data_IF_554752612984
#
_entry.id   IF_554752612984
#
_cell.length_a   1.000
_cell.length_b   1.000
_cell.length_c   1.000
_cell.angle_alpha   90.00
_cell.angle_beta   90.00
_cell.angle_gamma   90.00
#
_symmetry.space_group_name_H-M   'P 1'
#
loop_
_entity.id
_entity.type
_entity.pdbx_description
1 polymer ?
#
# COMPACT_ATOMS: atom_id res chain seq x y z
N UNK A 1 28.05 0.24 8.25
CA UNK A 1 28.47 -0.72 6.52
C UNK A 1 26.78 -0.23 6.07
N UNK A 2 26.74 0.47 5.49
CA UNK A 2 25.27 0.79 5.04
C UNK A 2 25.04 0.09 3.99
N UNK A 3 25.56 -0.83 2.89
CA UNK A 3 25.59 -1.67 1.84
C UNK A 3 24.95 -3.43 3.10
N UNK A 4 25.49 -2.91 4.12
CA UNK A 4 25.22 -4.64 4.76
C UNK A 4 23.77 -4.62 5.34
N UNK A 5 23.49 -3.09 5.72
CA UNK A 5 22.03 -2.97 6.48
C UNK A 5 21.27 -3.24 5.24
N UNK A 6 21.31 -1.97 4.13
CA UNK A 6 20.65 -2.48 3.04
C UNK A 6 20.21 -3.83 2.46
N UNK A 7 21.47 -4.61 2.39
CA UNK A 7 21.14 -6.36 2.09
C UNK A 7 20.42 -7.20 3.29
N UNK A 8 20.47 -6.54 4.41
CA UNK A 8 19.47 -6.89 5.78
C UNK A 8 18.57 -7.19 5.63
N UNK A 9 18.08 -5.82 5.08
CA UNK A 9 16.58 -4.75 4.94
C UNK A 9 16.25 -5.84 3.65
N UNK A 10 16.70 -5.46 2.37
CA UNK A 10 16.25 -6.70 1.12
C UNK A 10 16.02 -8.02 1.65
N UNK A 11 17.07 -8.30 2.08
CA UNK A 11 16.94 -10.01 3.00
C UNK A 11 15.61 -10.07 3.72
N UNK A 12 14.99 -9.47 4.53
CA UNK A 12 14.05 -9.09 4.93
C UNK A 12 12.86 -9.10 4.60
N UNK A 13 12.55 -8.58 3.18
CA UNK A 13 11.67 -8.43 2.13
C UNK A 13 11.44 -7.37 1.77
N UNK A 14 11.92 -6.00 2.19
CA UNK A 14 11.75 -4.62 2.07
C UNK A 14 12.83 -3.99 0.96
N UNK A 15 11.74 -3.15 0.52
CA UNK A 15 12.65 -2.27 -0.28
C UNK A 15 13.16 -1.15 0.00
N UNK A 16 14.83 -0.47 -0.23
CA UNK A 16 15.21 0.39 -0.07
C UNK A 16 15.27 1.29 -0.91
N UNK A 17 15.03 2.91 -0.62
CA UNK A 17 14.50 3.69 -1.33
C UNK A 17 16.41 4.34 -0.94
N UNK A 18 17.52 4.35 -2.12
CA UNK A 18 19.07 5.48 -2.09
C UNK A 18 19.06 6.53 -1.96
N UNK A 19 18.67 7.42 -1.18
CA UNK A 19 18.81 8.43 -1.45
C UNK A 19 20.86 9.07 -1.93
N UNK A 20 20.56 9.55 -2.99
CA UNK A 20 21.88 9.63 -3.74
C UNK A 20 22.99 10.97 -2.88
N UNK A 21 21.94 11.61 -2.31
CA UNK A 21 22.67 12.80 -2.05
C UNK A 21 23.53 12.70 -0.44
N UNK A 22 24.64 13.29 -0.38
CA UNK A 22 25.61 13.08 0.48
C UNK A 22 25.66 14.02 1.42
N UNK A 23 24.07 14.60 2.03
CA UNK A 23 23.88 16.08 2.78
C UNK A 23 23.08 16.04 3.78
N UNK A 24 22.64 14.02 3.77
CA UNK A 24 21.62 14.07 4.78
C UNK A 24 20.28 14.76 5.07
N UNK A 25 19.76 15.62 3.97
CA UNK A 25 18.95 16.23 3.65
C UNK A 25 17.66 15.29 2.89
N UNK A 26 16.45 15.43 3.12
CA UNK A 26 15.46 14.90 2.48
C UNK A 26 15.20 15.80 0.77
N UNK A 27 15.80 15.16 0.09
CA UNK A 27 16.38 15.95 -1.28
C UNK A 27 14.65 15.89 -1.80
N UNK A 28 14.24 16.78 -2.82
CA UNK A 28 12.61 17.18 -3.04
C UNK A 28 12.52 15.81 -4.05
N UNK A 29 13.56 15.39 -4.37
CA UNK A 29 13.54 13.70 -5.45
C UNK A 29 13.29 12.81 -4.39
N UNK A 30 13.73 12.37 -2.98
CA UNK A 30 13.12 11.70 -2.16
C UNK A 30 11.57 11.40 -2.29
N UNK A 31 10.86 12.37 -1.85
CA UNK A 31 9.62 13.04 -1.90
C UNK A 31 8.72 12.26 -2.82
N UNK A 32 9.31 12.77 -4.37
CA UNK A 32 9.13 12.50 -5.69
C UNK A 32 8.86 10.91 -5.94
N UNK A 33 10.13 10.49 -5.49
CA UNK A 33 10.64 9.00 -5.10
C UNK A 33 9.22 7.95 -4.53
N UNK A 34 9.32 8.23 -3.11
CA UNK A 34 8.17 7.47 -2.57
C UNK A 34 6.72 7.96 -3.29
N UNK A 35 6.59 9.55 -3.74
CA UNK A 35 4.94 9.80 -4.16
C UNK A 35 5.16 8.66 -5.29
N UNK A 36 5.87 8.49 -6.18
CA UNK A 36 6.00 7.54 -7.21
C UNK A 36 5.31 5.67 -7.19
N UNK A 37 6.39 5.65 -5.99
CA UNK A 37 6.29 4.26 -5.56
C UNK A 37 5.01 4.38 -4.86
N UNK A 38 4.03 5.12 -4.21
CA UNK A 38 3.12 4.92 -3.52
C UNK A 38 2.09 5.13 -4.35
N UNK A 39 2.06 5.31 -5.70
CA UNK A 39 0.97 5.66 -6.55
C UNK A 39 0.89 4.60 -7.29
N UNK A 40 2.25 3.31 -7.80
CA UNK A 40 2.05 2.09 -8.37
C UNK A 40 1.94 1.21 -7.56
N UNK A 41 1.67 1.09 -6.18
CA UNK A 41 1.23 0.32 -5.08
C UNK A 41 -0.12 0.19 -5.10
N UNK A 42 -0.44 1.65 -4.81
CA UNK A 42 -2.01 1.80 -5.07
C UNK A 42 -2.71 0.91 -6.18
N UNK A 43 -1.98 1.73 -7.46
CA UNK A 43 -2.49 1.13 -8.53
C UNK A 43 -2.72 -0.70 -8.69
N UNK A 44 -1.35 -1.51 -8.14
CA UNK A 44 -1.19 -2.81 -8.39
C UNK A 44 -2.37 -3.14 -6.98
N UNK A 45 -2.47 -2.59 -6.18
CA UNK A 45 -3.52 -2.94 -5.30
C UNK A 45 -4.68 -3.01 -5.80
N UNK A 46 -5.22 -1.68 -6.49
CA UNK A 46 -6.40 -1.31 -7.23
C UNK A 46 -6.97 -2.71 -8.19
N UNK A 47 -5.51 -3.00 -8.90
CA UNK A 47 -5.87 -3.97 -10.19
C UNK A 47 -6.43 -5.44 -9.79
N UNK A 48 -5.54 -5.79 -8.36
CA UNK A 48 -5.87 -7.03 -8.21
C UNK A 48 -7.33 -7.19 -7.25
N UNK A 49 -7.10 -6.25 -6.38
CA UNK A 49 -8.71 -6.28 -6.10
C UNK A 49 -9.69 -6.24 -6.71
N UNK A 50 -9.43 -5.19 -8.09
CA UNK A 50 -10.64 -5.35 -9.30
C UNK A 50 -10.99 -6.72 -9.93
N UNK A 51 -9.96 -7.50 -9.64
CA UNK A 51 -9.87 -9.00 -10.26
C UNK A 51 -10.25 -10.01 -9.03
N UNK A 52 -9.67 -9.65 -7.51
CA UNK A 52 -10.80 -10.25 -7.05
C UNK A 52 -12.08 -10.24 -6.96
N UNK A 53 -12.69 -8.75 -7.30
CA UNK A 53 -13.96 -8.08 -6.96
C UNK A 53 -15.06 -9.48 -7.99
N UNK A 54 -14.38 -9.39 -9.10
CA UNK A 54 -14.58 -9.71 -10.36
C UNK A 54 -14.92 -11.26 -10.05
N UNK A 55 -14.14 -12.22 -9.31
CA UNK A 55 -14.15 -13.69 -9.30
C UNK A 55 -14.71 -13.67 -7.89
N UNK A 56 -14.72 -13.46 -7.05
CA UNK A 56 -15.39 -13.32 -5.56
C UNK A 56 -16.55 -12.95 -5.50
N UNK A 57 -17.20 -11.97 -6.11
CA UNK A 57 -18.61 -11.81 -6.23
C UNK A 57 -20.13 -12.56 -6.78
N UNK A 58 -19.60 -13.00 -8.09
CA UNK A 58 -20.17 -14.03 -8.82
C UNK A 58 -20.23 -15.19 -8.04
N UNK A 59 -18.77 -15.69 -7.98
CA UNK A 59 -18.59 -17.28 -6.46
C UNK A 59 -19.69 -17.30 -5.02
N UNK A 60 -19.64 -15.61 -4.73
CA UNK A 60 -20.49 -15.60 -3.39
C UNK A 60 -21.86 -15.82 -3.74
N UNK A 61 -22.18 -15.27 -5.14
CA UNK A 61 -24.11 -15.20 -5.25
C UNK A 61 -24.18 -16.28 -5.52
N UNK A 62 -23.20 -17.34 -6.09
CA UNK A 62 -23.55 -18.80 -6.80
C UNK A 62 -23.76 -19.93 -5.19
N UNK A 63 -22.35 -19.04 -4.45
CA UNK A 63 -22.31 -20.42 -2.84
C UNK A 63 -23.87 -20.15 -1.95
N UNK A 64 -24.25 -18.76 -2.25
CA UNK A 64 -25.21 -17.96 -1.27
C UNK A 64 -26.64 -18.59 -2.25
N UNK A 65 -26.67 -18.35 -3.31
CA UNK A 65 -27.98 -19.39 -4.26
C UNK A 65 -28.29 -20.41 -4.23
N UNK A 66 -27.39 -21.61 -3.70
CA UNK A 66 -27.14 -22.78 -3.46
C UNK A 66 -27.33 -23.35 -1.92
N UNK A 67 -26.98 -22.40 -1.33
CA UNK A 67 -27.27 -23.05 0.27
C UNK A 67 -28.56 -22.20 0.83
N UNK A 68 -29.36 -21.29 -0.09
CA UNK A 68 -30.59 -21.10 0.37
C UNK A 68 -31.64 -21.85 -0.79
N UNK A 69 -30.75 -22.65 -1.21
CA UNK A 69 -31.72 -23.88 -2.08
C UNK A 69 -32.54 -23.05 -3.69
N UNK A 70 -32.11 -22.12 -3.98
CA UNK A 70 -32.86 -21.40 -5.02
C UNK A 70 -32.32 -21.52 -6.15
N UNK A 71 -31.14 -22.50 -6.36
CA UNK A 71 -30.85 -23.47 -7.83
C UNK A 71 -31.38 -24.49 -7.96
N UNK A 72 -32.31 -25.00 -7.29
CA UNK A 72 -32.71 -26.13 -7.14
C UNK A 72 -31.73 -27.62 -7.32
N UNK A 73 -31.81 -29.02 -7.77
CA UNK A 73 -31.29 -30.07 -7.40
C UNK A 73 -29.46 -29.98 -8.13
N UNK A 74 -29.46 -28.96 -9.20
CA UNK A 74 -28.72 -29.10 -10.04
C UNK A 74 -27.40 -28.44 -9.38
N UNK A 75 -27.73 -27.40 -8.77
CA UNK A 75 -26.76 -27.05 -8.14
C UNK A 75 -25.56 -27.69 -6.50
N UNK A 76 -26.20 -29.01 -7.02
CA UNK A 76 -25.44 -30.06 -5.63
C UNK A 76 -24.50 -30.79 -6.61
N UNK A 77 -24.58 -30.65 -8.13
CA UNK A 77 -24.08 -31.47 -8.63
C UNK A 77 -22.55 -31.15 -8.53
N UNK A 78 -21.75 -32.25 -8.57
CA UNK A 78 -20.42 -32.06 -8.81
C UNK A 78 -19.43 -31.31 -9.59
N UNK A 79 -20.03 -31.14 -10.92
CA UNK A 79 -19.48 -29.93 -11.86
C UNK A 79 -19.52 -28.65 -11.22
N UNK A 80 -20.34 -28.40 -10.20
CA UNK A 80 -20.75 -26.71 -9.77
C UNK A 80 -19.68 -26.04 -8.81
N UNK A 81 -19.41 -27.71 -8.23
CA UNK A 81 -18.10 -27.84 -7.35
C UNK A 81 -16.96 -27.13 -7.97
N UNK A 82 -16.71 -27.75 -8.76
CA UNK A 82 -15.45 -27.26 -10.04
C UNK A 82 -15.76 -25.92 -10.50
N UNK A 83 -16.70 -25.91 -10.92
CA UNK A 83 -17.34 -23.84 -11.49
C UNK A 83 -16.99 -23.33 -10.26
N UNK A 84 -16.83 -23.53 -8.94
CA UNK A 84 -16.55 -22.64 -8.17
C UNK A 84 -14.91 -22.33 -7.60
N UNK A 85 -14.47 -23.86 -7.92
CA UNK A 85 -13.10 -24.11 -7.83
C UNK A 85 -12.27 -22.94 -8.95
N UNK A 86 -12.73 -22.80 -10.25
CA UNK A 86 -12.15 -22.14 -11.23
C UNK A 86 -12.33 -20.80 -10.76
N UNK A 87 -13.70 -20.28 -10.68
CA UNK A 87 -13.77 -18.89 -10.17
C UNK A 87 -12.83 -18.42 -8.79
N UNK A 88 -12.72 -19.26 -7.96
CA UNK A 88 -11.82 -19.30 -6.41
C UNK A 88 -10.35 -19.36 -6.86
N UNK A 89 -9.66 -20.18 -7.64
CA UNK A 89 -8.62 -20.10 -8.30
C UNK A 89 -7.46 -18.86 -8.63
N UNK A 90 -8.28 -17.74 -9.49
CA UNK A 90 -7.66 -16.60 -9.44
C UNK A 90 -7.19 -15.68 -8.34
N UNK A 91 -8.50 -15.68 -7.30
CA UNK A 91 -8.48 -15.19 -6.30
C UNK A 91 -7.47 -16.21 -5.56
N UNK A 92 -7.29 -16.80 -4.99
CA UNK A 92 -6.16 -17.87 -4.47
C UNK A 92 -5.05 -17.76 -5.47
N UNK A 93 -4.88 -17.82 -6.31
CA UNK A 93 -2.83 -17.87 -6.64
C UNK A 93 -2.78 -16.56 -7.06
N UNK A 94 -3.57 -15.50 -7.82
CA UNK A 94 -2.78 -14.31 -8.40
C UNK A 94 -3.48 -12.98 -7.48
N UNK A 95 -4.37 -13.39 -6.76
CA UNK A 95 -4.94 -11.99 -5.76
C UNK A 95 -3.92 -12.01 -4.53
N UNK A 96 -4.07 -13.51 -3.89
CA UNK A 96 -3.43 -13.79 -2.59
C UNK A 96 -2.03 -14.04 -2.83
N UNK A 97 -1.01 -13.99 -3.65
CA UNK A 97 0.12 -14.08 -3.90
C UNK A 97 0.85 -13.24 -3.08
N UNK A 98 0.52 -12.07 -2.60
CA UNK A 98 1.20 -11.47 -1.95
C UNK A 98 1.53 -11.67 -0.36
N UNK A 99 0.37 -12.57 -0.06
CA UNK A 99 -0.31 -12.92 1.21
C UNK A 99 1.10 -14.41 1.71
N UNK A 100 1.32 -15.11 0.33
CA UNK A 100 1.75 -16.20 0.18
C UNK A 100 3.24 -16.04 0.52
N UNK A 101 3.72 -14.71 -0.54
CA UNK A 101 5.11 -14.20 -0.40
C UNK A 101 5.46 -13.68 0.96
N UNK A 102 4.84 -12.67 1.45
CA UNK A 102 4.63 -11.92 2.96
C UNK A 102 4.77 -12.93 4.02
N UNK A 103 3.71 -14.14 3.97
CA UNK A 103 4.10 -14.77 5.19
C UNK A 103 4.97 -15.90 5.19
N UNK A 104 5.51 -16.01 3.93
CA UNK A 104 6.83 -17.30 3.88
C UNK A 104 7.80 -16.62 4.43
N UNK A 105 7.77 -15.28 3.89
CA UNK A 105 9.48 -14.71 4.61
C UNK A 105 9.21 -14.20 5.68
N UNK A 106 7.99 -13.97 6.43
CA UNK A 106 7.60 -13.83 7.69
C UNK A 106 8.01 -14.97 8.79
N UNK A 107 7.47 -16.10 8.22
CA UNK A 107 8.32 -17.39 8.92
C UNK A 107 9.61 -17.83 8.93
N UNK A 108 10.16 -17.67 7.68
CA UNK A 108 11.59 -17.67 7.69
C UNK A 108 12.21 -16.64 8.42
N UNK A 109 11.72 -15.82 8.88
CA UNK A 109 12.66 -14.68 10.11
C UNK A 109 11.93 -15.19 11.18
N UNK A 110 11.33 -15.76 11.60
CA UNK A 110 10.73 -16.63 12.75
C UNK A 110 10.03 -15.69 13.39
N UNK A 111 9.09 -15.08 12.57
CA UNK A 111 7.58 -14.04 13.24
C UNK A 111 6.88 -14.53 12.21
N UNK A 112 5.32 -14.34 13.07
CA UNK A 112 4.22 -14.44 12.40
C UNK A 112 3.68 -12.92 12.27
N UNK A 113 3.10 -13.17 11.13
CA UNK A 113 2.44 -11.48 10.57
C UNK A 113 0.74 -11.83 10.16
N UNK A 114 0.17 -10.84 9.51
CA UNK A 114 -1.35 -11.21 9.48
C UNK A 114 -1.23 -11.99 7.45
N UNK A 115 0.09 -11.64 6.95
CA UNK A 115 -0.18 -12.66 5.39
C UNK A 115 0.01 -13.83 5.93
N UNK A 116 0.75 -14.40 6.92
CA UNK A 116 0.49 -16.10 7.77
C UNK A 116 -0.32 -16.21 7.90
N UNK A 117 -1.10 -15.71 8.75
CA UNK A 117 -2.98 -15.40 9.13
C UNK A 117 -3.93 -16.06 7.55
N UNK A 118 -3.22 -15.19 7.15
CA UNK A 118 -4.54 -14.97 6.01
C UNK A 118 -4.05 -16.11 4.60
N UNK A 119 -3.14 -16.27 4.12
CA UNK A 119 -2.22 -17.32 3.46
C UNK A 119 -2.51 -18.78 3.97
N UNK A 120 -2.59 -19.27 5.18
CA UNK A 120 -3.01 -20.56 5.99
C UNK A 120 -4.32 -20.38 6.41
N UNK A 121 -4.89 -19.44 6.45
CA UNK A 121 -7.01 -19.87 6.87
C UNK A 121 -7.21 -19.69 5.63
N UNK A 122 -7.34 -18.74 4.33
CA UNK A 122 -7.45 -19.49 3.01
C UNK A 122 -7.17 -20.73 2.26
N UNK A 123 -5.58 -21.03 2.72
CA UNK A 123 -5.04 -22.24 1.71
C UNK A 123 -6.37 -23.26 2.64
N UNK A 124 -6.42 -23.40 3.81
CA UNK A 124 -7.13 -24.68 4.32
C UNK A 124 -8.26 -24.62 3.97
N UNK A 125 -8.92 -23.70 3.91
CA UNK A 125 -10.54 -23.56 3.34
C UNK A 125 -10.43 -23.94 1.90
N UNK A 126 -10.14 -23.60 0.99
CA UNK A 126 -9.61 -24.21 -0.34
C UNK A 126 -9.07 -25.30 -0.73
N UNK A 127 -8.06 -25.63 0.35
CA UNK A 127 -7.85 -27.12 0.10
C UNK A 127 -8.44 -28.36 0.56
N UNK A 128 -9.67 -28.27 1.23
CA UNK A 128 -10.41 -28.80 1.95
C UNK A 128 -12.12 -28.63 0.87
N UNK A 129 -11.33 -27.70 0.31
CA UNK A 129 -12.83 -27.54 -0.66
C UNK A 129 -13.01 -28.22 -1.53
N UNK A 130 -10.98 -28.48 -2.42
CA UNK A 130 -10.74 -29.41 -3.45
C UNK A 130 -11.26 -31.02 -3.36
N UNK A 131 -10.76 -31.31 -1.51
CA UNK A 131 -10.75 -32.40 -1.34
C UNK A 131 -12.26 -32.77 -1.37
N UNK A 132 -13.23 -32.26 -1.33
CA UNK A 132 -14.63 -32.42 -0.65
C UNK A 132 -15.03 -32.60 -2.52
N UNK A 133 -14.97 -31.59 -3.36
CA UNK A 133 -15.19 -31.52 -5.00
C UNK A 133 -14.83 -32.88 -5.00
N UNK A 134 -13.42 -33.03 -5.08
CA UNK A 134 -12.84 -34.17 -5.50
C UNK A 134 -14.00 -35.40 -5.41
N UNK A 135 -13.89 -35.92 -3.66
CA UNK A 135 -14.98 -37.34 -3.20
C UNK A 135 -15.91 -37.17 -3.62
N UNK A 136 -16.75 -35.83 -3.86
CA UNK A 136 -18.11 -35.69 -4.47
C UNK A 136 -17.97 -36.34 -6.00
N UNK A 137 -16.80 -35.63 -6.65
CA UNK A 137 -16.65 -36.43 -8.07
C UNK A 137 -16.32 -37.93 -8.10
N UNK A 138 -16.11 -38.84 -7.06
CA UNK A 138 -15.91 -40.31 -7.12
C UNK A 138 -16.95 -40.72 -6.81
N UNK A 139 -18.06 -39.88 -6.40
CA UNK A 139 -19.40 -40.67 -6.01
C UNK A 139 -19.30 -40.74 -4.33
N UNK A 140 -18.57 -40.74 -3.67
CA UNK A 140 -18.57 -40.64 -2.03
C UNK A 140 -18.44 -39.21 -1.02
N UNK A 141 -19.36 -39.17 -0.22
CA UNK A 141 -19.81 -37.91 0.58
C UNK A 141 -18.55 -38.48 1.83
N UNK A 142 -17.53 -39.07 1.56
CA UNK A 142 -16.65 -39.20 2.96
C UNK A 142 -16.24 -37.99 3.60
N UNK A 143 -15.71 -36.89 2.86
CA UNK A 143 -15.37 -35.52 2.90
C UNK A 143 -16.35 -34.70 3.56
N UNK A 144 -17.81 -34.84 3.36
CA UNK A 144 -18.52 -33.86 3.40
C UNK A 144 -19.12 -33.41 2.23
N UNK A 145 -20.02 -32.57 2.16
CA UNK A 145 -20.88 -32.05 0.91
C UNK A 145 -20.84 -30.82 0.57
N UNK A 146 -20.23 -30.18 1.64
CA UNK A 146 -19.87 -28.49 1.72
C UNK A 146 -18.62 -27.83 1.63
N UNK A 147 -18.57 -27.09 0.33
CA UNK A 147 -17.15 -26.44 -0.33
C UNK A 147 -16.51 -25.02 0.20
N UNK A 148 -15.83 -24.30 0.52
CA UNK A 148 -15.80 -23.10 1.45
C UNK A 148 -14.80 -22.22 0.65
N UNK A 149 -15.24 -22.57 -1.05
CA UNK A 149 -14.01 -21.68 -2.31
C UNK A 149 -14.80 -20.42 -1.99
N UNK A 150 -15.77 -19.89 -1.91
CA UNK A 150 -16.42 -18.45 -1.35
C UNK A 150 -15.60 -18.09 -0.21
N UNK A 151 -15.75 -18.87 0.62
CA UNK A 151 -14.98 -18.55 1.87
C UNK A 151 -13.71 -17.95 1.90
N UNK A 152 -12.62 -18.32 1.37
CA UNK A 152 -11.02 -18.41 1.24
C UNK A 152 -11.09 -17.49 0.09
N UNK A 153 -12.07 -17.02 -1.21
CA UNK A 153 -12.13 -15.85 -1.87
C UNK A 153 -12.41 -14.56 -1.21
N UNK A 154 -13.63 -14.52 -0.53
CA UNK A 154 -13.94 -13.69 0.38
C UNK A 154 -13.09 -12.88 1.43
N UNK A 155 -11.94 -14.19 1.91
CA UNK A 155 -11.17 -13.80 3.39
C UNK A 155 -10.09 -13.14 2.36
N UNK A 156 -9.31 -13.43 1.24
CA UNK A 156 -8.22 -12.85 0.57
C UNK A 156 -8.47 -11.89 -0.07
N UNK A 157 -10.19 -11.11 -0.70
CA UNK A 157 -10.68 -9.89 -1.39
C UNK A 157 -10.91 -8.86 -0.48
N UNK A 158 -11.74 -9.43 0.50
CA UNK A 158 -11.61 -8.06 1.89
C UNK A 158 -10.53 -7.64 2.49
N UNK A 159 -9.38 -8.42 2.93
CA UNK A 159 -8.17 -7.94 3.37
C UNK A 159 -7.56 -7.24 2.24
N UNK A 160 -7.39 -7.67 1.18
CA UNK A 160 -7.38 -6.62 0.04
C UNK A 160 -8.26 -5.30 -0.14
N UNK A 161 -9.03 -5.20 -0.08
CA UNK A 161 -9.89 -4.34 0.72
C UNK A 161 -9.10 -3.38 1.41
N UNK A 162 -8.88 -3.83 2.56
CA UNK A 162 -8.65 -3.32 3.75
C UNK A 162 -7.37 -3.02 3.75
N UNK A 163 -6.42 -3.62 2.57
CA UNK A 163 -4.78 -3.24 2.85
C UNK A 163 -4.82 -1.94 1.49
N UNK A 164 -5.90 -1.75 0.65
CA UNK A 164 -5.97 -0.23 -0.46
C UNK A 164 -6.30 0.56 0.66
N UNK A 165 -7.38 0.70 1.75
CA UNK A 165 -8.20 1.62 2.48
C UNK A 165 -6.77 2.09 3.09
N UNK A 166 -5.70 1.20 3.72
CA UNK A 166 -4.42 1.65 4.69
C UNK A 166 -3.53 2.55 3.86
N UNK A 167 -3.33 1.62 2.99
CA UNK A 167 -2.40 2.59 1.80
C UNK A 167 -2.59 3.93 1.18
N UNK A 168 -4.20 4.15 1.17
CA UNK A 168 -5.28 5.31 0.59
C UNK A 168 -4.43 6.42 2.08
N UNK A 169 -5.01 5.81 3.17
CA UNK A 169 -5.05 6.59 4.78
C UNK A 169 -3.95 7.16 4.73
N UNK A 170 -3.08 6.47 4.57
CA UNK A 170 -1.11 6.76 4.76
C UNK A 170 -1.09 7.78 3.53
N UNK A 171 -1.42 7.74 2.68
CA UNK A 171 -1.41 8.58 1.89
C UNK A 171 -1.22 10.29 2.12
N UNK A 172 -2.84 10.16 2.08
CA UNK A 172 -3.45 11.20 2.39
C UNK A 172 -2.42 12.66 3.87
N UNK A 173 -2.37 11.51 4.41
CA UNK A 173 -1.61 12.08 5.73
C UNK A 173 -0.19 12.61 5.65
N UNK A 174 0.62 12.26 4.83
CA UNK A 174 1.67 12.22 3.98
C UNK A 174 2.03 13.37 3.06
N UNK A 175 0.72 14.03 2.46
CA UNK A 175 -0.04 14.82 1.87
C UNK A 175 -0.16 16.12 2.53
N UNK A 176 -0.49 16.13 3.70
CA UNK A 176 -0.99 17.28 4.49
C UNK A 176 0.33 17.91 5.12
N UNK A 177 0.85 16.77 5.39
CA UNK A 177 2.48 17.00 6.28
C UNK A 177 3.12 18.05 4.77
N UNK A 178 3.42 17.39 3.99
CA UNK A 178 4.07 18.34 2.52
C UNK A 178 3.39 19.60 2.73
N UNK A 179 2.06 19.55 2.53
CA UNK A 179 1.72 20.80 2.60
C UNK A 179 1.83 21.94 3.90
N UNK A 180 2.14 21.64 4.44
CA UNK A 180 2.89 22.97 5.87
C UNK A 180 4.12 22.65 5.29
N UNK A 181 4.99 21.98 5.06
CA UNK A 181 6.39 22.40 4.98
C UNK A 181 6.62 23.04 4.06
N UNK A 182 5.47 22.79 2.55
CA UNK A 182 5.80 23.35 1.55
C UNK A 182 5.73 25.22 2.04
N UNK A 183 5.54 25.18 3.13
CA UNK A 183 5.09 26.85 3.24
C UNK A 183 5.88 27.57 3.86
N UNK A 184 7.44 26.76 3.65
CA UNK A 184 8.76 27.57 3.98
C UNK A 184 9.40 27.60 2.73
N UNK A 185 9.66 28.96 1.97
CA UNK A 185 10.40 29.38 1.13
C UNK A 185 12.00 28.25 1.00
N UNK A 186 12.11 27.93 -0.54
CA UNK A 186 12.94 27.18 -0.81
C UNK A 186 14.47 27.66 -0.49
N UNK A 187 14.21 29.65 -1.04
CA UNK A 187 15.08 30.61 -1.61
C UNK A 187 14.94 31.93 -0.37
N UNK A 188 16.00 32.60 -0.89
CA UNK A 188 16.31 34.06 -0.13
C UNK A 188 16.51 34.75 -0.17
N UNK A 189 16.23 36.02 -1.13
CA UNK A 189 16.92 37.27 -1.70
C UNK A 189 17.54 38.06 -0.57
N UNK A 190 19.34 37.83 -0.28
CA UNK A 190 20.38 38.04 0.41
C UNK A 190 20.76 39.33 -0.51
N UNK A 191 21.20 40.40 0.34
CA UNK A 191 22.14 41.46 -0.20
C UNK A 191 22.82 41.42 0.53
N UNK A 192 24.15 40.84 -0.34
CA UNK A 192 25.82 41.14 0.05
C UNK A 192 26.52 41.70 -0.65
N UNK A 193 27.27 42.11 0.01
CA UNK A 193 28.25 43.40 -0.72
C UNK A 193 27.35 44.59 -1.52
N UNK A 194 26.32 45.24 -1.46
CA UNK A 194 25.37 46.01 -1.91
C UNK A 194 24.42 45.59 -3.49
N UNK A 195 24.69 43.93 -3.19
CA UNK A 195 24.15 43.15 -4.16
C UNK A 195 22.79 42.34 -3.97
N UNK A 196 22.40 42.03 -4.78
CA UNK A 196 20.64 41.16 -4.53
C UNK A 196 21.12 39.98 -5.03
N UNK A 197 21.44 38.79 -4.08
CA UNK A 197 21.44 37.16 -4.76
C UNK A 197 20.40 36.59 -4.02
N UNK A 198 19.72 35.98 -5.31
CA UNK A 198 19.01 34.56 -4.63
C UNK A 198 19.31 33.76 -4.41
N UNK A 199 19.83 32.92 -2.69
CA UNK A 199 20.12 31.71 -2.34
C UNK A 199 19.30 31.22 -1.85
N UNK A 200 19.39 29.94 -2.02
CA UNK A 200 19.14 28.32 -1.07
C UNK A 200 19.05 29.14 0.35
N UNK A 201 18.08 28.59 1.21
CA UNK A 201 17.78 29.19 2.56
C UNK A 201 18.82 28.43 3.20
N UNK A 202 19.06 27.27 3.09
CA UNK A 202 20.22 26.61 3.61
C UNK A 202 21.55 27.11 3.79
N UNK A 203 21.75 28.33 2.74
CA UNK A 203 22.97 28.83 2.40
C UNK A 203 22.88 30.31 3.17
N UNK A 204 22.14 30.50 3.78
CA UNK A 204 21.74 31.93 4.84
C UNK A 204 22.46 31.48 5.86
N UNK A 205 23.43 32.60 6.23
CA UNK A 205 24.22 32.29 7.67
C UNK A 205 23.54 33.93 8.49
N UNK A 206 24.04 33.51 9.71
CA UNK A 206 23.26 34.37 10.58
C UNK A 206 24.22 35.61 10.60
N UNK A 207 23.43 36.83 10.06
CA UNK A 207 24.70 38.01 9.85
C UNK A 207 24.05 38.80 8.59
N UNK A 208 23.32 38.09 7.63
CA UNK A 208 22.81 37.97 6.45
C UNK A 208 21.60 39.08 6.55
N UNK A 209 21.64 40.53 5.43
CA UNK A 209 20.96 40.77 5.67
C UNK A 209 19.79 40.46 4.40
N UNK A 210 18.49 40.54 4.73
CA UNK A 210 17.39 39.55 3.57
C UNK A 210 16.56 40.89 3.17
N UNK A 211 16.51 40.74 2.23
CA UNK A 211 15.23 41.90 0.86
C UNK A 211 13.72 40.91 1.09
N UNK A 212 12.57 40.94 1.85
CA UNK A 212 11.90 40.23 1.73
C UNK A 212 10.35 41.48 0.54
N UNK A 213 10.28 41.31 -0.23
CA UNK A 213 9.09 42.10 -0.59
C UNK A 213 7.63 42.13 -0.60
N UNK A 214 6.72 43.19 -0.97
CA UNK A 214 5.45 42.40 -0.36
C UNK A 214 4.89 41.48 -1.42
N UNK A 215 4.05 40.64 -0.73
CA UNK A 215 3.43 39.38 -1.26
C UNK A 215 4.90 38.52 -1.16
N UNK A 216 6.05 38.38 -0.76
CA UNK A 216 7.32 37.45 -0.84
C UNK A 216 6.98 36.47 0.75
N UNK A 217 7.20 35.44 1.10
CA UNK A 217 7.33 34.82 2.25
C UNK A 217 8.62 35.36 3.08
N UNK A 218 8.41 35.29 4.59
CA UNK A 218 9.53 35.60 5.04
C UNK A 218 9.95 34.23 5.47
N UNK A 219 11.93 34.20 4.90
CA UNK A 219 12.27 33.23 4.45
C UNK A 219 12.86 32.45 5.86
N UNK A 220 13.35 33.11 6.81
CA UNK A 220 14.17 32.43 8.30
C UNK A 220 13.38 33.49 9.03
N UNK A 221 13.81 33.23 10.14
CA UNK A 221 13.65 33.93 11.48
C UNK A 221 14.83 35.16 11.60
N UNK A 222 14.42 36.20 11.96
CA UNK A 222 15.27 37.97 11.77
C UNK A 222 14.67 38.95 12.59
N UNK A 223 15.54 40.03 12.52
CA UNK A 223 14.97 41.31 13.28
C UNK A 223 15.06 42.31 11.71
N UNK A 224 13.75 42.68 11.97
CA UNK A 224 13.72 44.21 10.97
C UNK A 224 14.45 44.73 11.58
N UNK A 225 15.08 45.27 10.40
CA UNK A 225 16.42 46.61 10.32
C UNK A 225 15.85 47.50 9.77
N UNK A 226 15.08 47.82 8.49
CA UNK A 226 14.37 48.59 7.63
C UNK A 226 12.89 48.37 7.18
N UNK A 227 12.76 49.40 6.94
CA UNK A 227 11.12 48.94 6.69
C UNK A 227 9.94 48.66 7.62
N UNK A 228 8.91 48.82 6.96
CA UNK A 228 7.65 48.81 7.90
C UNK A 228 6.20 47.73 7.09
N UNK A 229 5.72 46.51 7.82
CA UNK A 229 4.38 46.21 6.58
C UNK A 229 3.82 45.14 7.69
N UNK A 230 2.40 45.01 7.06
CA UNK A 230 2.01 43.62 7.50
C UNK A 230 2.22 42.01 7.16
N UNK A 231 2.26 41.53 8.01
CA UNK A 231 2.67 40.30 8.07
C UNK A 231 1.34 39.58 8.12
N UNK A 232 0.89 38.26 7.55
CA UNK A 232 -0.47 37.01 8.02
C UNK A 232 0.55 36.23 8.77
N UNK A 233 0.05 35.89 9.60
CA UNK A 233 0.65 34.83 10.73
C UNK A 233 -0.55 33.71 10.71
N UNK A 234 -1.55 33.89 9.69
CA UNK A 234 -2.51 33.12 9.69
C UNK A 234 -2.25 31.85 9.01
#
# INVERSE_FOLDING_TARGET
DVDRLVERIEWAGYGVVRSTNQDGTPSEDLADAEAAARKQEISTQTRKLGVGILFAAPLFVLSMARDFSLLGTWAHDPSVSWLMFLLAAPVQFYVGYDYYRGGWMSLRNGSANMDVLVAMGSSVAFGYSVIVATTLSLGSNAAGDHVYFETAALIITLIKLGKLLEVRAKGETGEAIKGLLSLTPNTARVVRDNHEQELPVKEVVVGDLLLVRPGERIPVDGRIVDGHSTVDES
#
